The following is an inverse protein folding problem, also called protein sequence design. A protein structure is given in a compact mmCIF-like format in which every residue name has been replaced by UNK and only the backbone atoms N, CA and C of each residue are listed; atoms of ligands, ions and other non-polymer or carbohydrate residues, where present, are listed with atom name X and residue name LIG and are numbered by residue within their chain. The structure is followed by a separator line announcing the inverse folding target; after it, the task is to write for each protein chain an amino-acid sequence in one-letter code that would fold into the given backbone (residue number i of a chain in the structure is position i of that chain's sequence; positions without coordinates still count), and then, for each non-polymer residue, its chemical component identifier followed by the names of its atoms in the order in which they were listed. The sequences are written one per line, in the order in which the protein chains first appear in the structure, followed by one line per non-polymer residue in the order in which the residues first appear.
data_IF_584953885389
#
_entry.id   IF_584953885389
#
_cell.length_a   1.000
_cell.length_b   1.000
_cell.length_c   1.000
_cell.angle_alpha   90.00
_cell.angle_beta   90.00
_cell.angle_gamma   90.00
#
_symmetry.space_group_name_H-M   'P 1'
#
loop_
_entity.id
_entity.type
_entity.pdbx_description
1 polymer ?
#
# COMPACT_ATOMS: atom_id res chain seq x y z
N UNK A 1 6.97 2.48 60.49
CA UNK A 1 7.52 1.55 59.43
C UNK A 1 7.22 0.78 58.79
N UNK A 2 6.96 0.77 57.51
CA UNK A 2 5.89 -0.14 55.92
C UNK A 2 6.42 -0.10 54.82
N UNK A 3 7.24 -0.51 54.62
CA UNK A 3 7.68 -0.36 52.89
C UNK A 3 7.02 -1.21 52.20
N UNK A 4 5.60 -1.24 51.91
CA UNK A 4 4.61 -1.58 50.93
C UNK A 4 5.87 -2.07 49.25
N UNK A 5 6.46 -2.86 49.73
CA UNK A 5 7.41 -3.17 48.01
C UNK A 5 6.28 -3.19 47.08
N UNK A 6 5.94 -2.35 45.68
CA UNK A 6 5.27 -2.04 44.87
C UNK A 6 5.77 -2.97 43.80
N UNK A 7 5.99 -4.28 44.14
CA UNK A 7 5.83 -5.45 43.43
C UNK A 7 4.49 -6.01 42.38
N UNK A 8 4.79 -5.39 41.25
CA UNK A 8 4.11 -5.81 40.08
C UNK A 8 4.12 -6.82 39.20
N UNK A 9 3.15 -7.99 39.51
CA UNK A 9 3.58 -9.49 38.96
C UNK A 9 4.67 -9.46 37.79
N UNK A 10 5.31 -10.37 37.52
CA UNK A 10 6.18 -10.84 36.45
C UNK A 10 4.91 -11.11 35.23
N UNK A 11 3.92 -11.70 35.26
CA UNK A 11 2.65 -12.29 34.60
C UNK A 11 2.51 -10.86 33.73
N UNK A 12 2.22 -9.52 33.97
CA UNK A 12 1.34 -8.66 33.38
C UNK A 12 2.56 -8.00 32.47
N UNK A 13 4.23 -8.17 33.08
CA UNK A 13 5.15 -8.08 32.07
C UNK A 13 5.30 -9.19 30.55
N UNK A 14 4.95 -10.50 31.11
CA UNK A 14 4.78 -11.00 29.76
C UNK A 14 3.94 -10.95 29.10
N UNK A 15 2.62 -10.38 29.34
CA UNK A 15 1.43 -10.07 28.37
C UNK A 15 1.58 -8.68 27.92
N UNK A 16 2.12 -7.54 28.52
CA UNK A 16 2.16 -6.71 27.42
C UNK A 16 3.18 -6.54 26.17
N UNK A 17 4.12 -7.56 26.85
CA UNK A 17 4.99 -8.12 25.99
C UNK A 17 4.49 -8.75 24.76
N UNK A 18 3.56 -9.69 24.76
CA UNK A 18 2.89 -10.14 23.93
C UNK A 18 1.91 -9.85 22.86
N UNK A 19 1.15 -8.28 23.73
CA UNK A 19 0.32 -7.35 22.86
C UNK A 19 0.97 -6.62 22.13
N UNK A 20 2.51 -6.08 22.30
CA UNK A 20 3.39 -5.51 21.83
C UNK A 20 4.14 -6.45 20.28
N UNK A 21 4.21 -7.58 20.53
CA UNK A 21 4.33 -8.50 19.39
C UNK A 21 3.33 -8.51 18.81
N UNK A 22 2.11 -9.07 18.84
CA UNK A 22 0.85 -9.03 18.29
C UNK A 22 0.87 -7.73 17.25
N UNK A 23 1.19 -6.25 17.79
CA UNK A 23 0.42 -4.99 17.49
C UNK A 23 1.81 -4.33 16.41
N UNK A 24 2.93 -5.38 16.50
CA UNK A 24 3.97 -5.26 15.38
C UNK A 24 3.60 -5.98 14.49
N UNK A 25 3.15 -7.43 14.80
CA UNK A 25 2.84 -8.34 13.59
C UNK A 25 1.76 -8.37 12.22
N UNK A 26 0.69 -7.43 12.99
CA UNK A 26 -0.33 -6.58 12.37
C UNK A 26 0.12 -5.66 11.42
N UNK A 27 1.69 -5.01 11.62
CA UNK A 27 2.24 -4.10 10.91
C UNK A 27 2.61 -5.03 9.43
N UNK A 28 2.71 -6.29 9.00
CA UNK A 28 2.85 -7.13 8.27
C UNK A 28 1.63 -7.03 7.52
N UNK A 29 1.41 -6.24 7.11
CA UNK A 29 -0.27 -6.29 6.56
C UNK A 29 -0.15 -7.15 4.90
N UNK A 30 -1.04 -8.32 4.76
CA UNK A 30 -0.75 -9.07 3.73
C UNK A 30 -0.89 -8.62 2.57
N UNK A 31 -1.39 -6.87 2.88
CA UNK A 31 -1.09 -6.10 1.47
C UNK A 31 0.08 -5.85 0.90
N UNK A 32 1.10 -5.65 1.64
CA UNK A 32 2.36 -5.33 1.61
C UNK A 32 3.39 -6.57 0.52
N UNK A 33 3.22 -8.03 1.37
CA UNK A 33 3.55 -9.16 0.85
C UNK A 33 2.84 -9.75 -0.30
N UNK A 34 1.60 -9.19 -1.23
CA UNK A 34 1.16 -9.04 -2.01
C UNK A 34 1.72 -8.54 -3.08
N UNK A 35 1.65 -7.00 -3.06
CA UNK A 35 3.05 -6.37 -3.63
C UNK A 35 3.91 -6.32 -4.28
N UNK A 36 4.40 -7.51 -3.69
CA UNK A 36 5.63 -7.64 -3.74
C UNK A 36 6.11 -9.16 -4.22
N UNK A 37 4.98 -10.27 -3.71
CA UNK A 37 5.19 -11.05 -4.69
C UNK A 37 4.46 -11.28 -6.28
N UNK A 38 3.94 -10.04 -6.69
CA UNK A 38 3.26 -10.37 -7.85
C UNK A 38 3.74 -9.41 -9.27
N UNK A 39 4.36 -7.92 -8.48
CA UNK A 39 4.89 -7.17 -9.02
C UNK A 39 6.58 -6.69 -8.70
N UNK A 40 7.32 -7.90 -9.85
CA UNK A 40 9.12 -7.87 -9.54
C UNK A 40 9.20 -6.78 -9.59
N UNK A 41 10.22 -6.56 -8.94
CA UNK A 41 11.08 -4.77 -8.30
C UNK A 41 12.03 -4.57 -9.77
N UNK A 42 11.85 -5.14 -10.66
CA UNK A 42 12.38 -4.74 -12.08
C UNK A 42 11.47 -4.31 -13.08
N UNK A 43 10.22 -4.58 -12.73
CA UNK A 43 9.25 -3.31 -13.57
C UNK A 43 9.85 -1.92 -13.83
N UNK A 44 9.71 -1.20 -13.28
CA UNK A 44 10.32 0.01 -13.56
C UNK A 44 11.59 -0.05 -14.45
N UNK A 45 12.45 -0.58 -14.49
CA UNK A 45 13.37 -0.56 -15.17
C UNK A 45 13.29 -0.69 -16.83
N UNK A 46 12.46 -1.38 -17.27
CA UNK A 46 12.33 -1.68 -18.41
C UNK A 46 10.40 -0.72 -18.32
N UNK A 47 9.36 -0.74 -18.01
CA UNK A 47 8.10 -0.14 -18.41
C UNK A 47 8.34 1.54 -18.42
N UNK A 48 9.84 2.02 -17.60
CA UNK A 48 10.26 2.98 -17.40
C UNK A 48 8.67 4.34 -17.45
N UNK A 49 7.91 3.99 -15.92
CA UNK A 49 6.56 4.40 -15.87
C UNK A 49 6.99 5.96 -15.46
N UNK A 50 7.98 6.63 -15.01
CA UNK A 50 8.06 7.79 -15.26
C UNK A 50 7.64 8.28 -16.15
N UNK A 51 8.45 8.33 -17.44
CA UNK A 51 8.69 7.94 -18.94
C UNK A 51 7.85 7.50 -19.86
N UNK A 52 6.96 6.96 -19.43
CA UNK A 52 5.56 7.00 -19.94
C UNK A 52 4.42 8.23 -19.30
N UNK A 53 4.25 8.12 -17.94
CA UNK A 53 3.55 9.06 -17.71
C UNK A 53 3.67 10.74 -18.29
N UNK A 54 5.50 11.16 -18.23
CA UNK A 54 5.84 12.31 -18.87
C UNK A 54 5.19 12.57 -20.49
N UNK A 55 4.75 11.27 -21.03
CA UNK A 55 5.15 11.82 -22.28
C UNK A 55 3.24 11.52 -22.85
N UNK A 56 2.41 11.48 -21.76
CA UNK A 56 1.09 11.15 -22.02
C UNK A 56 0.69 12.47 -21.79
N UNK A 57 1.36 13.42 -21.28
CA UNK A 57 0.69 14.60 -21.44
C UNK A 57 -0.08 15.02 -20.11
N UNK A 58 -0.59 14.49 -19.16
CA UNK A 58 -1.61 14.11 -18.11
C UNK A 58 -1.30 15.56 -17.44
N UNK A 59 -2.55 16.34 -17.10
CA UNK A 59 -2.53 17.78 -16.71
C UNK A 59 -3.61 17.32 -15.37
N UNK A 60 -3.36 17.92 -14.18
CA UNK A 60 -4.37 18.28 -13.46
C UNK A 60 -5.85 18.68 -13.39
N UNK A 61 -7.16 17.51 -13.25
CA UNK A 61 -8.27 17.65 -13.39
C UNK A 61 -8.43 16.70 -14.71
N UNK A 62 -7.73 16.27 -15.27
CA UNK A 62 -7.80 15.42 -16.62
C UNK A 62 -8.37 13.91 -15.71
N UNK A 63 -9.36 13.10 -16.69
CA UNK A 63 -9.97 11.95 -17.03
C UNK A 63 -9.27 10.94 -17.44
N UNK A 64 -8.62 10.03 -17.03
CA UNK A 64 -7.50 9.03 -17.62
C UNK A 64 -8.43 7.73 -17.60
N UNK A 65 -8.05 6.95 -18.43
CA UNK A 65 -8.50 5.49 -18.66
C UNK A 65 -7.28 4.50 -18.30
N UNK A 66 -7.01 3.78 -17.12
CA UNK A 66 -5.95 2.90 -17.12
C UNK A 66 -6.66 1.32 -17.70
N UNK A 67 -6.11 1.08 -18.74
CA UNK A 67 -6.85 -0.17 -19.69
C UNK A 67 -5.66 -1.23 -19.60
N UNK A 68 -6.51 -2.46 -18.53
CA UNK A 68 -5.57 -3.57 -17.98
C UNK A 68 -4.71 -3.01 -17.05
N UNK A 69 -5.66 -2.08 -16.12
CA UNK A 69 -4.36 -1.65 -14.70
C UNK A 69 -4.26 -2.91 -13.43
N UNK A 70 -4.56 -4.11 -13.72
CA UNK A 70 -4.26 -5.15 -13.24
C UNK A 70 -4.01 -4.51 -11.51
N UNK A 71 -3.08 -5.19 -11.02
CA UNK A 71 -2.72 -4.68 -9.92
C UNK A 71 -2.79 -3.19 -9.60
N UNK A 72 -2.69 -2.74 -10.57
CA UNK A 72 -3.04 -0.98 -10.01
C UNK A 72 -1.49 -0.20 -10.16
N UNK A 73 -0.04 -1.14 -11.18
CA UNK A 73 1.28 -0.21 -11.21
C UNK A 73 1.34 1.20 -11.48
N UNK A 74 0.17 1.50 -12.59
CA UNK A 74 -0.02 2.42 -13.61
C UNK A 74 -1.06 3.83 -12.76
N UNK A 75 -2.10 2.82 -12.30
CA UNK A 75 -3.44 3.39 -11.87
C UNK A 75 -3.03 4.81 -10.76
N UNK A 76 -1.70 4.11 -9.67
CA UNK A 76 -1.64 5.18 -8.34
C UNK A 76 -1.07 6.13 -9.01
N UNK A 77 -0.06 6.01 -10.24
CA UNK A 77 0.60 7.15 -10.69
C UNK A 77 -0.03 7.92 -11.27
N UNK A 78 -0.91 7.44 -12.00
CA UNK A 78 -1.57 8.74 -13.07
C UNK A 78 -2.88 9.00 -12.36
N UNK A 79 -3.13 8.53 -10.89
CA UNK A 79 -4.17 8.97 -10.04
C UNK A 79 -3.13 10.92 -9.18
N UNK A 80 -2.06 10.23 -8.86
CA UNK A 80 -1.47 11.33 -8.14
C UNK A 80 -1.07 12.61 -9.47
N UNK A 81 -1.36 11.85 -10.83
CA UNK A 81 -0.89 13.14 -11.84
C UNK A 81 -1.91 13.96 -12.23
N UNK A 82 -3.11 13.62 -12.18
CA UNK A 82 -4.46 13.72 -12.41
C UNK A 82 -4.85 14.77 -11.17
N UNK A 83 -4.36 14.59 -9.73
CA UNK A 83 -4.25 15.05 -8.44
C UNK A 83 -5.89 14.65 -8.26
N UNK A 84 -6.47 16.01 -6.82
CA UNK A 84 -7.77 16.01 -6.47
C UNK A 84 -9.10 15.96 -7.19
N UNK A 85 -8.87 17.44 -8.08
CA UNK A 85 -9.71 17.81 -9.33
C UNK A 85 -10.14 16.50 -10.55
N UNK A 86 -8.82 15.78 -10.78
CA UNK A 86 -9.10 14.60 -11.56
C UNK A 86 -9.43 13.11 -11.06
N UNK A 87 -9.58 12.62 -11.95
CA UNK A 87 -10.25 10.97 -12.00
C UNK A 87 -9.59 10.00 -12.64
N UNK A 88 -9.29 8.96 -12.29
CA UNK A 88 -8.30 7.55 -12.79
C UNK A 88 -9.63 6.48 -12.85
N UNK A 89 -9.81 6.09 -13.95
CA UNK A 89 -10.87 4.77 -14.31
C UNK A 89 -9.90 3.61 -14.58
N UNK A 90 -9.60 2.79 -13.47
CA UNK A 90 -9.06 1.25 -13.66
C UNK A 90 -9.53 0.53 -14.32
N UNK A 91 -9.44 -0.13 -15.14
CA UNK A 91 -10.26 -1.02 -15.64
C UNK A 91 -9.89 -2.53 -16.41
N UNK A 92 -9.96 -3.40 -16.08
CA UNK A 92 -9.26 -4.58 -16.73
C UNK A 92 -10.45 -5.54 -16.66
N UNK A 93 -10.35 -6.72 -18.05
CA UNK A 93 -10.90 -7.83 -18.16
C UNK A 93 -11.18 -8.71 -17.08
N UNK A 94 -10.57 -8.70 -16.08
CA UNK A 94 -10.97 -9.63 -14.89
C UNK A 94 -11.14 -9.45 -13.95
N UNK A 95 -12.87 -9.56 -13.96
CA UNK A 95 -13.98 -8.95 -12.95
C UNK A 95 -13.52 -9.12 -11.67
N UNK A 96 -12.96 -9.86 -11.13
CA UNK A 96 -11.86 -10.49 -10.00
C UNK A 96 -10.88 -8.79 -9.77
N UNK A 97 -10.25 -8.18 -10.25
CA UNK A 97 -9.74 -6.87 -10.74
C UNK A 97 -10.55 -5.36 -10.65
N UNK A 98 -12.07 -5.44 -10.95
CA UNK A 98 -12.79 -4.73 -11.14
C UNK A 98 -13.54 -4.19 -9.88
N UNK A 99 -13.71 -4.99 -8.96
CA UNK A 99 -14.54 -4.67 -7.89
C UNK A 99 -14.30 -3.65 -6.95
#
# INVERSE_FOLDING_TARGET
MNKKTNYRPLKDRAQNLFILFIALGTFLNCTAFKHFAHEGTERDAWQLPARVIHSLGIQPGDYVADLGSGSGYFTGRLAQTVGPAGKVYAVDIDEKINQ
#
